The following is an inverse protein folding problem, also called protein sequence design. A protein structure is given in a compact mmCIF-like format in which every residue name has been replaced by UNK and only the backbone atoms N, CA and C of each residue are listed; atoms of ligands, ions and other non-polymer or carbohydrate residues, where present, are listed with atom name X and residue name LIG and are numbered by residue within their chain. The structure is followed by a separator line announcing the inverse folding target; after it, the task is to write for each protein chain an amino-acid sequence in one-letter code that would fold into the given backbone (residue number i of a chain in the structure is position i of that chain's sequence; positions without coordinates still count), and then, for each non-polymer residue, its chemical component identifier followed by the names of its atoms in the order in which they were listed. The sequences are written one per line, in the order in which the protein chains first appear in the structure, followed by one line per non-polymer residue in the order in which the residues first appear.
data_IF_458869931838
#
_entry.id   IF_458869931838
#
_cell.length_a   1.000
_cell.length_b   1.000
_cell.length_c   1.000
_cell.angle_alpha   90.00
_cell.angle_beta   90.00
_cell.angle_gamma   90.00
#
_symmetry.space_group_name_H-M   'P 1'
#
loop_
_entity.id
_entity.type
_entity.pdbx_description
1 polymer ?
#
# COMPACT_ATOMS: atom_id res chain seq x y z
N UNK A 1 -14.88 1.61 -6.11
CA UNK A 1 -14.18 1.47 -5.11
C UNK A 1 -12.74 0.85 -4.82
N UNK A 2 -11.49 1.29 -4.83
CA UNK A 2 -10.49 0.56 -5.04
C UNK A 2 -9.45 0.41 -3.46
N UNK A 3 -9.29 -0.32 -2.50
CA UNK A 3 -9.11 -0.13 -1.10
C UNK A 3 -7.62 -1.40 -1.42
N UNK A 4 -6.38 -0.79 -1.09
CA UNK A 4 -5.31 -1.47 -0.91
C UNK A 4 -4.51 -1.31 0.19
N UNK A 5 -4.09 -2.62 0.64
CA UNK A 5 -3.53 -2.35 2.14
C UNK A 5 -2.24 -3.15 1.69
N UNK A 6 -1.28 -2.31 2.37
CA UNK A 6 -0.16 -2.11 1.79
C UNK A 6 0.92 -2.76 2.94
N UNK A 7 1.45 -3.58 2.71
CA UNK A 7 2.24 -4.26 3.74
C UNK A 7 3.65 -4.11 3.09
N UNK A 8 5.08 -3.67 4.46
CA UNK A 8 6.41 -3.85 4.45
C UNK A 8 6.75 -5.25 4.37
N UNK A 9 7.19 -5.30 3.34
CA UNK A 9 8.03 -7.15 3.00
C UNK A 9 9.26 -6.99 3.88
N UNK A 10 9.11 -7.91 4.22
CA UNK A 10 11.20 -8.33 4.28
C UNK A 10 12.39 -8.36 3.46
N UNK A 11 13.43 -7.84 3.41
CA UNK A 11 13.78 -7.23 1.65
C UNK A 11 14.09 -8.66 1.59
N UNK A 12 14.65 -9.99 2.01
CA UNK A 12 14.99 -10.93 1.83
C UNK A 12 13.93 -11.63 0.82
N UNK A 13 12.77 -11.68 1.62
CA UNK A 13 11.79 -11.96 0.62
C UNK A 13 11.20 -11.32 -0.11
N UNK A 14 11.33 -9.93 -0.54
CA UNK A 14 11.19 -9.35 -1.49
C UNK A 14 12.25 -10.09 -2.48
N UNK A 15 13.39 -9.79 -2.40
CA UNK A 15 14.25 -10.71 -3.09
C UNK A 15 13.80 -11.68 -3.95
N UNK A 16 13.35 -12.55 -3.01
CA UNK A 16 12.90 -13.76 -3.48
C UNK A 16 11.80 -13.85 -4.16
N UNK A 17 10.68 -13.20 -3.65
CA UNK A 17 10.01 -13.14 -4.26
C UNK A 17 9.07 -12.35 -5.54
N UNK A 18 10.33 -11.94 -6.05
CA UNK A 18 10.14 -11.11 -6.96
C UNK A 18 9.58 -11.56 -8.47
N UNK A 19 8.38 -10.94 -8.93
CA UNK A 19 8.04 -12.04 -10.06
C UNK A 19 7.40 -12.94 -9.48
N UNK A 20 7.30 -13.58 -8.46
CA UNK A 20 6.17 -14.46 -7.70
C UNK A 20 5.26 -13.79 -6.78
N UNK A 21 5.10 -12.69 -6.81
CA UNK A 21 3.90 -11.82 -5.51
C UNK A 21 2.57 -12.61 -5.77
N UNK A 22 1.96 -13.40 -6.97
CA UNK A 22 1.02 -14.10 -6.59
C UNK A 22 0.83 -15.08 -5.64
N UNK A 23 2.33 -15.59 -5.05
CA UNK A 23 2.79 -16.59 -4.01
C UNK A 23 2.13 -16.28 -2.63
N UNK A 24 2.65 -14.31 -2.24
CA UNK A 24 2.19 -13.81 -1.30
C UNK A 24 0.82 -13.34 -1.30
N UNK A 25 0.65 -13.11 -2.09
CA UNK A 25 -1.17 -12.62 -2.52
C UNK A 25 -1.85 -13.77 -1.59
N UNK A 26 -1.74 -14.95 -2.68
CA UNK A 26 -2.33 -16.32 -2.14
C UNK A 26 -2.53 -15.83 -0.39
N UNK A 27 -0.94 -15.86 0.46
CA UNK A 27 -0.94 -16.46 1.43
C UNK A 27 -2.25 -15.54 2.30
N UNK A 28 -2.05 -14.01 1.91
CA UNK A 28 -3.04 -12.94 2.41
C UNK A 28 -4.31 -13.62 1.90
N UNK A 29 -4.67 -13.36 1.06
CA UNK A 29 -6.35 -14.30 0.41
C UNK A 29 -6.52 -15.16 1.23
N UNK A 30 -5.51 -16.30 1.24
CA UNK A 30 -6.37 -17.55 1.79
C UNK A 30 -6.15 -16.95 3.55
N UNK A 31 -5.29 -16.40 4.21
CA UNK A 31 -5.41 -15.50 5.57
C UNK A 31 -7.02 -14.95 5.78
N UNK A 32 -6.81 -14.21 4.99
CA UNK A 32 -8.67 -13.12 4.70
C UNK A 32 -9.89 -14.52 4.56
N UNK A 33 -9.55 -15.24 4.06
CA UNK A 33 -11.35 -15.84 3.50
C UNK A 33 -11.31 -17.06 4.18
N UNK A 34 -10.42 -17.55 5.08
CA UNK A 34 -10.34 -18.77 5.47
C UNK A 34 -11.00 -19.08 6.76
N UNK A 35 -12.37 -19.61 7.13
CA UNK A 35 -12.62 -19.74 8.28
C UNK A 35 -12.41 -21.21 9.40
N UNK A 36 -11.38 -21.73 9.08
CA UNK A 36 -10.57 -22.51 9.89
C UNK A 36 -9.89 -21.63 10.76
N UNK A 37 -9.57 -21.89 11.88
CA UNK A 37 -9.02 -20.79 12.93
C UNK A 37 -7.75 -21.35 13.40
N UNK A 38 -7.40 -22.63 13.10
CA UNK A 38 -6.23 -22.98 13.44
C UNK A 38 -5.46 -22.56 12.15
N UNK A 39 -5.75 -22.53 11.03
CA UNK A 39 -5.10 -22.21 9.73
C UNK A 39 -5.05 -20.75 9.73
N UNK A 40 -6.40 -20.18 10.44
CA UNK A 40 -5.59 -18.77 9.69
C UNK A 40 -4.74 -18.03 11.04
N UNK A 41 -4.70 -18.73 12.09
CA UNK A 41 -3.02 -18.54 13.01
C UNK A 41 -2.01 -19.11 12.51
N UNK A 42 -1.75 -20.39 11.71
CA UNK A 42 -0.82 -20.66 11.00
C UNK A 42 -0.39 -19.26 10.07
N UNK A 43 -1.41 -19.49 9.15
CA UNK A 43 -1.15 -18.34 8.00
C UNK A 43 -1.03 -16.65 8.41
N UNK A 44 -1.68 -16.70 9.77
CA UNK A 44 -1.14 -15.11 10.15
C UNK A 44 0.27 -15.20 10.47
N UNK A 45 1.16 -16.01 11.45
CA UNK A 45 2.52 -16.28 11.57
C UNK A 45 3.46 -16.13 10.30
N UNK A 46 2.99 -16.63 9.33
CA UNK A 46 3.76 -16.99 8.22
C UNK A 46 3.49 -14.90 7.86
N UNK A 47 2.29 -14.60 7.79
CA UNK A 47 2.08 -12.93 7.40
C UNK A 47 3.40 -12.39 8.32
N UNK A 48 2.93 -12.45 9.73
CA UNK A 48 4.05 -11.73 10.34
C UNK A 48 5.53 -11.99 10.51
N UNK A 49 5.92 -12.80 9.89
CA UNK A 49 6.96 -13.30 9.60
C UNK A 49 7.65 -12.89 8.77
N UNK A 50 6.89 -12.34 7.47
CA UNK A 50 7.56 -12.13 6.12
C UNK A 50 7.31 -10.09 6.04
N UNK A 51 6.52 -10.07 6.81
CA UNK A 51 6.16 -8.60 7.25
C UNK A 51 7.00 -7.92 8.06
N UNK A 52 7.38 -6.59 8.05
CA UNK A 52 8.24 -5.55 9.13
C UNK A 52 6.98 -4.65 9.42
N UNK A 53 6.77 -3.82 10.51
CA UNK A 53 6.25 -3.00 10.96
C UNK A 53 6.31 -1.86 10.22
N UNK A 54 5.42 -1.02 10.21
CA UNK A 54 5.70 0.18 9.67
C UNK A 54 6.25 1.46 10.41
N UNK A 55 7.07 2.23 9.79
CA UNK A 55 7.75 3.13 10.35
C UNK A 55 6.65 4.37 10.20
N UNK A 56 5.59 4.25 11.10
CA UNK A 56 4.76 5.40 11.21
C UNK A 56 5.24 6.97 11.01
N UNK A 57 6.00 7.40 11.73
CA UNK A 57 6.86 8.08 12.04
C UNK A 57 7.74 8.86 10.87
N UNK A 58 7.89 8.01 10.08
CA UNK A 58 8.98 8.23 9.18
C UNK A 58 8.04 8.43 7.89
N UNK A 59 6.80 7.90 7.80
CA UNK A 59 5.69 7.74 6.97
C UNK A 59 4.97 9.05 6.94
N UNK A 60 4.73 9.85 8.23
CA UNK A 60 3.86 10.95 8.14
C UNK A 60 5.15 12.22 7.62
N UNK A 61 6.03 11.96 8.50
CA UNK A 61 7.14 13.12 7.59
C UNK A 61 7.54 13.06 6.44
N UNK A 62 7.55 11.71 5.67
CA UNK A 62 7.80 12.28 4.30
C UNK A 62 6.66 12.34 3.76
N UNK A 63 5.27 11.87 3.94
CA UNK A 63 3.73 12.53 3.40
C UNK A 63 3.80 14.26 3.88
N UNK A 64 4.07 14.71 4.83
CA UNK A 64 4.39 16.10 5.42
C UNK A 64 5.20 17.13 4.38
N UNK A 65 6.29 16.26 4.43
CA UNK A 65 7.47 17.72 3.72
C UNK A 65 7.33 17.55 2.48
N UNK A 66 6.93 16.52 1.30
CA UNK A 66 6.95 16.14 0.09
C UNK A 66 5.03 16.94 -0.19
N UNK A 67 4.13 16.91 0.60
CA UNK A 67 2.94 16.81 -0.29
C UNK A 67 2.02 18.28 0.86
N UNK A 68 2.57 18.80 1.98
CA UNK A 68 1.92 19.75 2.82
C UNK A 68 1.42 21.17 2.22
N UNK A 69 2.41 21.13 1.25
CA UNK A 69 2.36 22.26 0.45
C UNK A 69 1.73 22.44 -0.61
N UNK A 70 0.63 21.09 -1.28
CA UNK A 70 0.13 21.11 -2.17
C UNK A 70 -1.39 21.41 -1.58
N UNK A 71 -2.02 22.44 -2.28
CA UNK A 71 -3.68 23.15 -2.31
C UNK A 71 -4.68 21.58 -2.47
N UNK A 72 -4.26 20.30 -3.36
CA UNK A 72 -4.97 19.69 -3.34
C UNK A 72 -4.87 18.41 -2.20
N UNK A 73 -3.91 18.29 -1.15
CA UNK A 73 -3.71 17.77 -0.01
C UNK A 73 -4.21 17.98 1.14
N UNK A 74 -4.71 17.31 1.87
CA UNK A 74 -4.81 17.84 3.36
C UNK A 74 -5.05 16.25 4.74
N UNK A 75 -5.16 16.26 5.99
CA UNK A 75 -4.93 15.40 6.67
C UNK A 75 -5.80 16.06 8.23
N UNK A 76 -6.29 14.80 8.19
CA UNK A 76 -7.27 14.91 9.76
C UNK A 76 -6.66 13.29 10.77
N UNK A 77 -7.31 13.42 11.84
CA UNK A 77 -7.30 12.54 12.80
C UNK A 77 -7.36 11.18 12.05
N UNK A 78 -8.33 10.42 10.80
CA UNK A 78 -8.13 9.52 10.03
C UNK A 78 -7.84 9.10 9.30
N UNK A 79 -6.50 10.28 8.79
CA UNK A 79 -5.84 9.83 7.43
C UNK A 79 -5.11 10.87 6.52
N UNK A 80 -4.22 10.50 5.65
CA UNK A 80 -4.11 11.40 4.61
C UNK A 80 -4.64 11.94 3.70
N UNK A 81 -5.30 12.61 2.72
CA UNK A 81 -6.39 13.10 1.25
C UNK A 81 -6.09 13.41 0.57
N UNK A 82 -6.13 12.99 -0.37
CA UNK A 82 -5.66 14.11 -2.29
C UNK A 82 -7.24 13.94 -2.77
N UNK A 83 -7.59 15.27 -2.43
CA UNK A 83 -9.26 15.42 -3.86
C UNK A 83 -8.26 16.04 -4.92
N UNK A 84 -8.40 15.87 -6.07
CA UNK A 84 -8.47 16.28 -7.54
C UNK A 84 -8.87 17.22 -7.98
N UNK A 85 -9.17 18.23 -8.66
CA UNK A 85 -10.95 18.56 -9.53
C UNK A 85 -11.47 17.90 -10.42
N UNK A 86 -11.01 16.56 -10.49
CA UNK A 86 -10.91 15.64 -11.91
C UNK A 86 -11.41 14.42 -11.44
N UNK A 87 -12.88 14.70 -10.16
CA UNK A 87 -13.54 13.75 -9.39
C UNK A 87 -12.58 12.22 -9.27
N UNK A 88 -10.95 12.50 -8.75
CA UNK A 88 -10.50 11.54 -8.18
C UNK A 88 -9.89 11.71 -6.65
N UNK A 89 -10.09 11.19 -5.84
CA UNK A 89 -9.94 11.47 -4.54
C UNK A 89 -9.07 9.80 -3.82
N UNK A 90 -8.19 10.05 -3.38
CA UNK A 90 -7.55 9.16 -2.00
C UNK A 90 -7.43 9.44 -0.97
N UNK A 91 -7.57 8.51 -0.31
CA UNK A 91 -7.51 8.13 1.74
C UNK A 91 -6.14 7.28 1.81
N UNK A 92 -5.03 7.94 2.37
CA UNK A 92 -3.98 6.63 3.00
C UNK A 92 -4.64 7.18 4.41
N UNK A 93 -4.52 5.81 5.09
CA UNK A 93 -4.48 6.12 6.61
C UNK A 93 -3.52 4.77 6.99
N UNK A 94 -2.79 5.29 8.19
CA UNK A 94 -1.68 4.28 8.71
C UNK A 94 -2.45 3.33 10.11
N UNK A 95 -2.43 1.96 9.88
CA UNK A 95 -2.92 0.98 10.76
C UNK A 95 -1.73 0.30 11.34
N UNK A 96 -2.00 -0.83 12.38
CA UNK A 96 -0.95 -1.16 12.82
C UNK A 96 0.03 -1.41 12.29
N UNK A 97 -0.15 -2.55 11.76
CA UNK A 97 0.40 -3.38 10.92
C UNK A 97 0.45 -3.05 9.35
N UNK A 98 -0.08 -2.08 8.82
CA UNK A 98 -0.03 -2.02 7.01
C UNK A 98 -0.62 -0.70 6.84
N UNK A 99 -0.14 0.41 5.79
CA UNK A 99 -1.23 1.25 5.07
C UNK A 99 -2.17 0.90 4.12
N UNK A 100 -3.33 1.60 4.78
CA UNK A 100 -4.76 1.71 3.72
C UNK A 100 -4.73 2.97 2.79
N UNK A 101 -4.98 2.25 2.14
CA UNK A 101 -5.76 3.44 0.90
C UNK A 101 -6.64 3.26 0.18
N UNK A 102 -7.48 4.35 0.45
CA UNK A 102 -9.39 3.96 -0.56
C UNK A 102 -9.29 5.07 -1.80
N UNK A 103 -9.48 4.25 -2.25
CA UNK A 103 -9.18 5.60 -3.41
C UNK A 103 -10.65 5.10 -4.52
N UNK A 104 -11.19 6.41 -5.32
CA UNK A 104 -12.06 6.89 -6.42
C UNK A 104 -11.94 7.41 -6.81
N UNK A 105 -12.60 7.56 -8.39
CA UNK A 105 -12.54 7.85 -9.81
C UNK A 105 -11.52 7.43 -10.71
N UNK A 106 -10.42 8.32 -11.56
CA UNK A 106 -9.59 8.08 -11.74
C UNK A 106 -8.38 7.42 -10.57
N UNK A 107 -6.88 6.89 -11.52
CA UNK A 107 -6.01 6.34 -11.09
C UNK A 107 -5.19 7.48 -10.57
N UNK A 108 -5.06 8.26 -10.71
CA UNK A 108 -3.87 9.60 -10.10
C UNK A 108 -3.84 9.56 -8.89
N UNK A 109 -4.82 10.14 -7.98
CA UNK A 109 -4.76 10.30 -6.93
C UNK A 109 -4.05 9.36 -5.79
N UNK A 110 -4.42 8.00 -6.04
CA UNK A 110 -3.51 6.81 -5.32
C UNK A 110 -2.26 6.51 -5.74
N UNK A 111 -1.48 6.92 -6.92
CA UNK A 111 -0.33 6.80 -7.67
C UNK A 111 0.51 7.88 -6.73
N UNK A 112 0.12 9.32 -6.61
CA UNK A 112 1.00 9.46 -6.02
C UNK A 112 1.23 9.48 -4.52
N UNK A 113 0.27 8.96 -3.64
CA UNK A 113 1.02 7.84 -2.54
C UNK A 113 1.76 6.56 -2.87
N UNK A 114 1.31 5.99 -3.82
CA UNK A 114 2.36 4.97 -4.23
C UNK A 114 4.15 5.54 -5.10
N UNK A 115 4.00 6.22 -5.51
CA UNK A 115 5.14 7.08 -6.12
C UNK A 115 6.27 7.40 -4.66
N UNK A 116 5.27 8.57 -4.17
CA UNK A 116 5.88 8.72 -2.47
C UNK A 116 6.52 7.46 -1.53
N UNK A 117 5.81 6.54 -1.51
CA UNK A 117 6.02 5.21 -0.71
C UNK A 117 7.13 4.62 -1.00
N UNK A 118 6.83 4.17 -2.80
CA UNK A 118 8.16 3.58 -3.71
C UNK A 118 9.15 4.64 -3.25
N UNK A 119 9.08 5.60 -3.30
CA UNK A 119 11.20 6.42 -3.46
C UNK A 119 11.92 6.83 -1.95
N UNK A 120 10.64 6.66 -0.96
CA UNK A 120 11.08 6.15 0.62
C UNK A 120 11.15 4.65 0.76
N UNK A 121 10.62 3.93 0.34
CA UNK A 121 10.88 2.32 0.65
C UNK A 121 10.30 1.15 -0.89
N UNK A 122 11.23 0.37 -1.44
CA UNK A 122 10.53 0.10 -2.12
C UNK A 122 9.81 -1.32 -2.11
N UNK A 123 9.93 -1.92 -1.14
CA UNK A 123 9.48 -3.26 -0.61
C UNK A 123 8.20 -3.44 0.19
N UNK A 124 7.21 -2.01 -0.51
CA UNK A 124 6.33 -2.05 -0.37
C UNK A 124 5.22 -2.92 -0.86
N UNK A 125 4.28 -3.84 -0.66
CA UNK A 125 3.61 -4.31 -1.35
C UNK A 125 2.22 -4.46 -1.28
N UNK A 126 1.48 -3.96 -2.24
CA UNK A 126 0.07 -3.39 -2.34
C UNK A 126 -0.91 -4.86 -2.78
N UNK A 127 -1.90 -4.98 -1.49
CA UNK A 127 -2.89 -5.96 -2.06
C UNK A 127 -4.21 -5.14 -1.73
N UNK A 128 -5.00 -5.91 -2.83
CA UNK A 128 -6.20 -5.36 -2.93
C UNK A 128 -7.41 -6.80 -3.00
N UNK A 129 -7.61 -7.14 -1.90
CA UNK A 129 -8.10 -8.61 -1.73
C UNK A 129 -9.44 -8.32 -2.47
N UNK A 130 -10.37 -7.62 -2.73
CA UNK A 130 -11.65 -7.46 -3.06
C UNK A 130 -11.63 -7.69 -4.30
N UNK A 131 -10.73 -6.75 -5.46
CA UNK A 131 -10.48 -6.65 -6.83
C UNK A 131 -9.64 -7.67 -7.39
N UNK A 132 -8.99 -8.91 -6.10
CA UNK A 132 -7.76 -9.26 -6.57
C UNK A 132 -6.77 -8.95 -7.25
N UNK A 133 -6.40 -7.89 -6.99
CA UNK A 133 -4.94 -7.13 -7.39
C UNK A 133 -4.05 -7.11 -6.55
N UNK A 134 -2.96 -6.86 -7.06
CA UNK A 134 -1.63 -7.19 -6.42
C UNK A 134 -0.47 -6.63 -7.20
N UNK A 135 0.54 -5.86 -6.18
CA UNK A 135 2.13 -5.74 -7.03
C UNK A 135 3.21 -4.98 -5.52
N UNK A 136 4.05 -5.40 -6.08
CA UNK A 136 5.15 -4.06 -5.83
C UNK A 136 4.93 -3.09 -6.09
N UNK A 137 5.55 -1.78 -5.26
CA UNK A 137 5.28 -0.41 -5.64
C UNK A 137 6.19 -0.48 -6.63
N UNK A 138 6.04 0.45 -7.73
CA UNK A 138 6.34 0.30 -9.04
C UNK A 138 6.96 1.73 -9.51
N UNK A 139 7.89 2.17 -9.86
CA UNK A 139 8.40 3.67 -10.55
C UNK A 139 7.46 4.04 -11.44
N UNK A 140 6.82 5.06 -11.45
CA UNK A 140 6.33 5.12 -13.10
C UNK A 140 7.30 5.42 -13.74
N UNK A 141 7.29 5.07 -14.70
CA UNK A 141 8.24 5.64 -15.92
C UNK A 141 7.47 6.94 -16.72
N UNK A 142 8.55 8.30 -16.18
CA UNK A 142 8.15 9.05 -17.17
C UNK A 142 8.12 8.63 -18.55
N UNK A 143 6.61 8.42 -19.32
CA UNK A 143 6.67 8.57 -20.98
C UNK A 143 7.22 10.03 -21.30
N UNK A 144 8.70 10.17 -21.62
CA UNK A 144 9.06 11.08 -22.43
C UNK A 144 8.47 11.27 -23.75
N UNK A 145 6.89 11.92 -23.41
CA UNK A 145 7.19 12.48 -24.69
C UNK A 145 7.52 13.23 -25.91
N UNK A 146 8.27 12.54 -26.52
CA UNK A 146 9.15 13.24 -27.86
C UNK A 146 8.12 13.94 -28.66
#
# INVERSE_FOLDING_TARGET
MRKYELYLIEENVALHYNGKEKMIYNLFFEHTNTKDSTLKAILKKQIDYITRPIPEWKIQQVLLMELQKKSWFQHNVEGYYIKNDNLSSAMLSILNNCLQIKANGYYDAELVFFELLHKYEPNFLAIDIENGRYGWLKPIKQRNFV
#
